data_IF_112853659391
#
_entry.id   IF_112853659391
#
_cell.length_a   1.000
_cell.length_b   1.000
_cell.length_c   1.000
_cell.angle_alpha   90.00
_cell.angle_beta   90.00
_cell.angle_gamma   90.00
#
_symmetry.space_group_name_H-M   'P 1'
#
loop_
_entity.id
_entity.type
_entity.pdbx_description
1 polymer ?
#
# COMPACT_ATOMS: atom_id res chain seq x y z
N UNK A 1 -3.14 17.05 -18.63
CA UNK A 1 -1.89 16.98 -17.54
C UNK A 1 -1.91 15.65 -17.09
N UNK A 2 -1.06 14.88 -16.84
CA UNK A 2 -1.17 13.81 -16.43
C UNK A 2 -0.43 13.24 -14.96
N UNK A 3 -1.12 13.34 -13.92
CA UNK A 3 -1.33 13.41 -12.53
C UNK A 3 -0.78 11.77 -12.31
N UNK A 4 0.45 12.19 -11.13
CA UNK A 4 1.08 10.56 -10.65
C UNK A 4 0.57 10.73 -8.96
N UNK A 5 -0.45 9.72 -8.39
CA UNK A 5 -0.35 9.86 -7.23
C UNK A 5 0.27 8.93 -6.67
N UNK A 6 0.62 9.10 -5.12
CA UNK A 6 1.33 8.14 -4.12
C UNK A 6 1.05 8.26 -2.94
N UNK A 7 0.20 7.22 -2.56
CA UNK A 7 -0.10 6.99 -0.94
C UNK A 7 1.10 7.33 -0.17
N UNK A 8 1.16 8.58 1.10
CA UNK A 8 2.32 8.95 1.88
C UNK A 8 1.91 8.13 2.86
N UNK A 9 2.60 7.16 3.21
CA UNK A 9 2.51 6.22 4.43
C UNK A 9 3.04 6.96 5.62
N UNK A 10 1.98 6.77 6.97
CA UNK A 10 2.14 7.67 8.25
C UNK A 10 3.95 7.16 8.87
N UNK A 11 4.64 7.27 8.69
CA UNK A 11 6.24 6.90 9.41
C UNK A 11 6.34 6.74 10.66
N UNK A 12 5.98 7.67 11.60
CA UNK A 12 5.51 7.89 12.87
C UNK A 12 4.80 6.37 13.48
N UNK A 13 3.95 6.04 12.53
CA UNK A 13 3.24 4.66 13.45
C UNK A 13 4.00 3.95 13.00
N UNK A 14 4.52 3.90 11.96
CA UNK A 14 5.24 2.42 11.17
C UNK A 14 6.18 1.71 12.16
N UNK A 15 6.58 3.33 12.55
CA UNK A 15 7.76 2.86 13.25
C UNK A 15 7.84 2.59 14.53
N UNK A 16 6.35 3.04 15.52
CA UNK A 16 6.10 2.49 16.40
C UNK A 16 4.54 2.11 15.99
N UNK A 17 4.28 1.09 15.59
CA UNK A 17 2.88 0.41 15.13
C UNK A 17 2.32 -0.44 16.69
N UNK A 18 0.94 -0.14 17.09
CA UNK A 18 0.66 -0.27 18.26
C UNK A 18 0.58 -2.37 18.26
N UNK A 19 0.94 -2.69 19.13
CA UNK A 19 0.83 -4.33 19.40
C UNK A 19 -0.28 -4.90 19.00
N UNK A 20 -1.56 -4.53 19.05
CA UNK A 20 -2.71 -4.52 18.58
C UNK A 20 -2.87 -4.92 17.33
N UNK A 21 -2.35 -3.54 16.53
CA UNK A 21 -2.60 -3.60 15.02
C UNK A 21 -1.72 -4.16 14.57
N UNK A 22 -0.41 -4.79 15.28
CA UNK A 22 0.81 -5.12 14.42
C UNK A 22 0.56 -6.87 14.42
N UNK A 23 -0.39 -7.12 15.34
CA UNK A 23 -0.62 -8.44 15.57
C UNK A 23 -1.61 -9.07 14.66
N UNK A 24 -2.65 -8.14 14.28
CA UNK A 24 -3.79 -8.02 13.21
C UNK A 24 -3.31 -8.41 11.73
N UNK A 25 -1.95 -7.24 11.62
CA UNK A 25 -1.44 -7.26 10.53
C UNK A 25 -0.83 -8.33 9.93
N UNK A 26 -0.23 -9.18 11.20
CA UNK A 26 0.79 -10.54 10.81
C UNK A 26 -0.35 -11.29 10.67
N UNK A 27 -0.91 -11.81 11.29
CA UNK A 27 -2.22 -12.79 10.51
C UNK A 27 -3.41 -12.33 9.82
N UNK A 28 -3.25 -11.58 9.06
CA UNK A 28 -3.97 -10.76 8.21
C UNK A 28 -4.31 -11.87 7.35
N UNK A 29 -5.42 -12.14 6.47
CA UNK A 29 -5.49 -13.43 5.31
C UNK A 29 -5.60 -13.30 4.22
N UNK A 30 -6.16 -11.07 4.03
CA UNK A 30 -5.93 -10.57 2.56
C UNK A 30 -4.35 -10.07 2.51
N UNK A 31 -4.73 -9.78 1.13
CA UNK A 31 -3.24 -9.25 0.59
C UNK A 31 -3.09 -7.67 0.95
N UNK A 32 -2.33 -7.88 1.61
CA UNK A 32 -1.42 -6.03 2.12
C UNK A 32 -0.65 -5.40 1.15
N UNK A 33 -1.46 -4.29 0.81
CA UNK A 33 -0.52 -3.77 -0.45
C UNK A 33 1.18 -3.39 -0.18
N UNK A 34 1.93 -3.80 -1.42
CA UNK A 34 3.57 -3.89 -1.41
C UNK A 34 3.78 -2.81 -0.49
N UNK A 35 3.55 -1.51 -0.98
CA UNK A 35 4.48 -0.38 -0.23
C UNK A 35 4.26 -0.56 1.43
N UNK A 36 3.05 -0.98 1.99
CA UNK A 36 2.83 -0.58 3.41
C UNK A 36 3.13 -2.17 3.95
N UNK A 37 3.46 -3.08 3.24
CA UNK A 37 4.42 -4.40 3.83
C UNK A 37 5.62 -3.95 3.45
N UNK A 38 6.55 -3.81 2.91
CA UNK A 38 7.98 -3.06 2.11
C UNK A 38 8.23 -1.82 3.55
N UNK A 39 7.35 -1.33 4.06
CA UNK A 39 7.58 -0.11 4.93
C UNK A 39 7.96 -1.01 6.14
N UNK A 40 6.60 -1.74 6.40
CA UNK A 40 6.98 -2.55 7.97
C UNK A 40 7.60 -3.54 7.64
N UNK A 41 8.07 -4.16 6.78
CA UNK A 41 9.40 -4.93 6.60
C UNK A 41 10.90 -4.26 6.93
N UNK A 42 10.84 -2.66 6.01
CA UNK A 42 12.32 -2.20 6.47
C UNK A 42 11.97 -1.48 8.17
N UNK A 43 10.81 -1.16 8.52
CA UNK A 43 11.04 -0.76 10.06
C UNK A 43 10.98 -1.65 11.11
N UNK A 44 10.07 -2.69 10.73
CA UNK A 44 10.15 -3.77 12.21
C UNK A 44 10.65 -5.31 12.02
N UNK A 45 12.12 -5.53 12.15
CA UNK A 45 12.11 -7.19 12.16
C UNK A 45 11.57 -8.29 12.68
N UNK A 46 10.94 -7.77 13.93
CA UNK A 46 9.63 -8.98 14.70
C UNK A 46 8.99 -8.87 13.72
N UNK A 47 7.90 -8.05 12.79
CA UNK A 47 6.79 -7.85 11.57
C UNK A 47 7.20 -8.70 10.56
N UNK A 48 8.77 -8.48 10.38
CA UNK A 48 8.77 -9.20 8.87
C UNK A 48 9.52 -10.69 9.61
N UNK A 49 10.12 -11.42 10.31
CA UNK A 49 10.27 -12.59 10.83
C UNK A 49 8.69 -13.20 10.94
N UNK A 50 7.70 -12.50 11.95
CA UNK A 50 6.19 -13.48 12.52
C UNK A 50 5.59 -13.77 11.27
N UNK A 51 5.25 -12.50 10.13
CA UNK A 51 4.73 -12.26 9.18
C UNK A 51 5.46 -13.42 8.41
N UNK A 52 6.72 -13.81 8.13
CA UNK A 52 6.97 -14.37 7.16
C UNK A 52 6.94 -16.11 7.19
N UNK A 53 6.97 -16.34 8.95
CA UNK A 53 6.36 -17.25 9.52
C UNK A 53 5.15 -17.47 9.80
N UNK A 54 4.20 -17.00 9.67
CA UNK A 54 3.06 -16.95 9.12
C UNK A 54 2.51 -17.59 7.90
N UNK A 55 2.98 -16.45 6.76
CA UNK A 55 2.98 -17.28 5.15
C UNK A 55 3.67 -18.44 4.39
N UNK A 56 4.56 -18.85 5.59
CA UNK A 56 4.95 -19.67 5.32
C UNK A 56 4.09 -20.90 5.83
N UNK A 57 3.04 -21.01 6.67
CA UNK A 57 2.07 -21.98 7.12
C UNK A 57 0.98 -21.64 6.10
N UNK A 58 0.81 -20.52 5.83
CA UNK A 58 -0.58 -19.93 4.46
C UNK A 58 -0.58 -19.64 3.28
N UNK A 59 -0.15 -20.87 2.72
CA UNK A 59 0.27 -21.28 1.11
C UNK A 59 -1.06 -20.33 -0.06
N UNK A 60 -1.94 -19.94 0.84
CA UNK A 60 -3.54 -19.70 0.21
C UNK A 60 -2.92 -18.37 0.33
N UNK A 61 -2.80 -17.88 0.94
CA UNK A 61 -2.13 -16.58 1.60
C UNK A 61 -1.01 -15.83 0.59
N UNK A 62 -0.42 -16.83 0.61
CA UNK A 62 0.69 -16.75 -0.20
C UNK A 62 0.90 -16.56 -1.79
N UNK A 63 -0.16 -17.50 -1.96
CA UNK A 63 -0.25 -17.68 -3.20
C UNK A 63 -1.17 -16.02 -3.85
N UNK A 64 -2.31 -15.39 -3.17
CA UNK A 64 -2.86 -14.52 -3.24
C UNK A 64 -2.16 -13.13 -3.63
N UNK A 65 -1.17 -12.75 -2.78
CA UNK A 65 -0.14 -12.52 -2.64
C UNK A 65 0.83 -12.25 -4.01
N UNK A 66 0.77 -13.25 -4.72
CA UNK A 66 1.71 -13.37 -5.73
C UNK A 66 0.87 -13.06 -6.90
N UNK A 67 -0.22 -13.32 -6.72
CA UNK A 67 -1.16 -13.17 -8.15
C UNK A 67 -1.39 -11.53 -8.19
N UNK A 68 -1.73 -11.06 -6.76
CA UNK A 68 -2.13 -9.24 -7.04
C UNK A 68 -0.80 -9.09 -7.51
N UNK A 69 0.56 -9.61 -7.05
CA UNK A 69 1.51 -8.69 -7.66
C UNK A 69 2.06 -8.71 -9.22
N UNK A 70 1.69 -10.05 -9.86
CA UNK A 70 1.46 -9.99 -11.07
C UNK A 70 1.01 -9.00 -11.69
N UNK A 71 -0.91 -9.48 -11.61
CA UNK A 71 -1.74 -8.74 -11.99
C UNK A 71 -1.72 -7.17 -11.93
N UNK A 72 -0.59 -6.62 -10.85
CA UNK A 72 0.01 -5.04 -10.71
C UNK A 72 1.01 -4.70 -12.27
N UNK A 73 1.73 -5.83 -12.13
CA UNK A 73 2.98 -5.54 -13.16
C UNK A 73 1.94 -5.82 -14.81
N UNK A 74 1.71 -6.45 -14.69
CA UNK A 74 0.67 -6.66 -16.03
C UNK A 74 -0.14 -5.26 -16.13
N UNK A 75 -0.96 -4.68 -15.47
CA UNK A 75 -1.99 -3.61 -15.67
C UNK A 75 -0.76 -2.73 -15.86
N UNK A 76 0.21 -1.96 -15.10
CA UNK A 76 1.26 -1.14 -15.66
C UNK A 76 2.19 -1.76 -16.86
N UNK A 77 2.27 -2.76 -17.43
CA UNK A 77 3.02 -3.02 -18.46
C UNK A 77 2.03 -2.43 -19.47
N UNK A 78 0.80 -2.75 -19.22
CA UNK A 78 -0.38 -3.09 -20.46
C UNK A 78 -0.84 -1.25 -20.70
N UNK A 79 -0.73 -0.22 -19.88
CA UNK A 79 -0.88 1.39 -19.45
C UNK A 79 -0.26 1.98 -20.86
N UNK A 80 -1.19 2.34 -21.99
CA UNK A 80 -1.05 2.50 -23.25
C UNK A 80 -1.13 4.35 -23.18
N UNK A 81 -1.71 4.91 -22.15
CA UNK A 81 -1.74 6.47 -21.74
C UNK A 81 -0.58 6.84 -20.77
N UNK A 82 0.30 6.00 -19.42
CA UNK A 82 0.74 6.08 -18.48
C UNK A 82 2.21 5.81 -19.11
N UNK A 83 3.51 6.54 -18.47
CA UNK A 83 4.11 5.92 -18.27
C UNK A 83 4.52 4.46 -17.07
N UNK A 84 4.65 3.14 -17.67
CA UNK A 84 4.66 2.16 -16.28
C UNK A 84 5.52 2.31 -15.22
N UNK A 85 6.54 3.38 -15.09
CA UNK A 85 6.58 3.77 -13.82
C UNK A 85 5.58 4.62 -12.95
N UNK A 86 5.00 5.44 -13.47
CA UNK A 86 3.71 6.40 -13.20
C UNK A 86 2.38 5.54 -12.68
N UNK A 87 2.14 4.68 -13.96
CA UNK A 87 1.30 3.47 -13.66
C UNK A 87 1.58 2.35 -12.26
N UNK A 88 2.50 2.26 -12.23
CA UNK A 88 2.81 1.32 -10.55
C UNK A 88 2.58 1.99 -9.65
N UNK A 89 2.50 3.51 -9.28
CA UNK A 89 2.82 4.20 -8.47
C UNK A 89 1.11 4.48 -8.07
N UNK A 90 0.32 4.66 -9.42
CA UNK A 90 -1.03 4.76 -9.07
C UNK A 90 -1.90 3.75 -8.73
N UNK A 91 -1.54 2.74 -9.22
CA UNK A 91 -2.48 0.99 -8.74
C UNK A 91 -1.89 0.99 -7.48
N UNK A 92 -0.75 0.89 -7.20
CA UNK A 92 -0.17 0.83 -6.08
C UNK A 92 -1.28 1.68 -4.76
N UNK A 93 -1.17 2.60 -5.75
CA UNK A 93 -2.43 3.77 -4.50
C UNK A 93 -3.35 3.32 -4.48
N UNK A 94 -4.27 3.34 -5.73
CA UNK A 94 -5.44 2.73 -5.78
C UNK A 94 -5.61 1.04 -4.70
N UNK A 95 -5.18 0.68 -5.10
CA UNK A 95 -5.04 -0.68 -4.20
C UNK A 95 -4.46 -0.61 -2.68
N UNK A 96 -3.84 0.78 -2.01
CA UNK A 96 -3.63 1.15 -0.57
C UNK A 96 -4.80 1.44 -0.67
N UNK A 97 -5.66 2.41 -0.80
CA UNK A 97 -7.09 3.10 -0.88
C UNK A 97 -8.33 2.60 -0.95
N UNK A 98 -8.50 1.03 -1.31
CA UNK A 98 -9.44 -0.09 -1.42
C UNK A 98 -8.66 -0.85 0.13
N UNK A 99 -7.93 -0.74 -0.01
CA UNK A 99 -7.65 -1.54 1.64
C UNK A 99 -7.68 -0.97 2.61
N UNK A 100 -7.89 0.24 2.66
CA UNK A 100 -8.08 1.14 3.66
C UNK A 100 -9.43 1.57 3.59
N UNK A 101 -10.44 1.51 2.92
CA UNK A 101 -11.99 1.00 2.40
C UNK A 101 -12.35 -0.27 3.08
N UNK A 102 -12.02 -0.89 2.82
CA UNK A 102 -12.30 -2.76 3.13
C UNK A 102 -12.08 -3.02 4.71
N UNK A 103 -10.61 -2.12 5.18
CA UNK A 103 -10.23 -2.52 6.50
C UNK A 103 -10.14 -0.79 6.99
N UNK A 104 -11.25 0.10 7.40
CA UNK A 104 -11.06 1.18 8.12
C UNK A 104 -9.46 1.40 9.11
N UNK A 105 -10.20 0.18 10.05
CA UNK A 105 -9.02 0.15 11.65
C UNK A 105 -7.45 0.62 10.57
N UNK A 106 -7.29 0.54 9.22
CA UNK A 106 -5.69 -0.19 9.09
C UNK A 106 -5.50 2.12 8.06
N UNK A 107 -6.51 2.59 8.48
CA UNK A 107 -6.51 3.53 7.60
C UNK A 107 -5.42 4.92 8.00
N UNK A 108 -5.15 5.09 9.23
CA UNK A 108 -4.13 6.00 10.20
C UNK A 108 -2.66 5.22 9.73
N UNK A 109 -2.58 4.01 9.16
CA UNK A 109 -1.44 3.60 8.22
C UNK A 109 -0.75 4.56 6.86
N UNK A 110 -1.96 5.37 6.45
CA UNK A 110 -1.93 6.65 5.35
C UNK A 110 -2.22 7.55 5.96
N UNK A 111 -1.14 8.68 5.75
CA UNK A 111 -1.22 10.15 6.14
C UNK A 111 -2.21 10.60 4.93
N UNK A 112 -1.56 10.96 3.51
CA UNK A 112 -2.04 11.57 2.39
C UNK A 112 -1.71 10.82 1.11
N UNK A 113 -2.60 11.35 0.36
CA UNK A 113 -2.26 11.21 -1.44
C UNK A 113 -1.90 12.53 -1.84
N UNK A 114 -0.41 11.81 -2.55
CA UNK A 114 0.06 13.54 -2.97
C UNK A 114 0.09 12.97 -4.58
N UNK A 115 -0.22 14.00 -5.16
CA UNK A 115 -0.46 14.18 -6.16
C UNK A 115 1.23 15.21 -6.83
N UNK A 116 1.23 14.71 -7.87
CA UNK A 116 2.84 14.64 -8.93
C UNK A 116 2.39 15.10 -10.03
N UNK A 117 3.00 16.49 -10.34
CA UNK A 117 3.05 16.13 -12.11
C UNK A 117 4.12 15.64 -12.89
N UNK A 118 4.38 15.70 -14.49
CA UNK A 118 5.31 14.82 -15.09
C UNK A 118 6.37 14.83 -14.08
N UNK A 119 6.79 16.42 -14.07
CA UNK A 119 8.42 16.80 -13.22
C UNK A 119 8.49 16.32 -11.95
N UNK A 120 7.57 15.10 -11.59
CA UNK A 120 7.58 15.10 -9.88
C UNK A 120 7.39 16.36 -9.22
N UNK A 121 7.00 17.40 -9.81
CA UNK A 121 6.92 18.36 -8.27
C UNK A 121 5.65 17.82 -7.86
N UNK A 122 5.82 17.69 -6.40
CA UNK A 122 4.29 18.25 -5.89
C UNK A 122 3.24 19.00 -5.95
N UNK A 123 2.11 18.63 -6.57
CA UNK A 123 0.79 19.58 -7.19
C UNK A 123 -0.04 19.70 -6.13
N UNK A 124 -0.10 18.74 -5.28
CA UNK A 124 -1.59 18.53 -3.99
C UNK A 124 -1.25 17.31 -3.31
N UNK A 125 -1.32 17.60 -2.06
CA UNK A 125 -1.51 16.79 -1.04
C UNK A 125 -3.05 16.84 -0.40
N UNK A 126 -3.55 15.77 -0.25
CA UNK A 126 -4.72 15.27 0.12
C UNK A 126 -4.73 14.49 1.34
N UNK A 127 -5.30 15.25 2.61
CA UNK A 127 -5.11 14.10 3.93
C UNK A 127 -6.01 12.83 3.32
N UNK A 128 -5.64 12.06 3.76
CA UNK A 128 -6.50 10.59 3.79
C UNK A 128 -7.47 10.30 4.21
N UNK A 129 -8.25 11.17 4.69
CA UNK A 129 -9.75 11.17 5.39
C UNK A 129 -10.35 12.20 4.33
N UNK A 130 -9.76 12.79 4.31
CA UNK A 130 -10.51 14.14 2.65
C UNK A 130 -10.56 13.21 1.55
N UNK A 131 -9.50 12.30 1.38
CA UNK A 131 -9.40 11.90 -0.30
C UNK A 131 -10.62 10.67 -0.35
N UNK A 132 -10.46 10.28 1.02
CA UNK A 132 -12.04 8.57 1.11
C UNK A 132 -13.21 9.06 1.01
N UNK A 133 -13.50 10.59 1.85
CA UNK A 133 -14.84 11.11 1.60
C UNK A 133 -15.05 11.42 0.22
N UNK A 134 -14.19 12.10 -0.64
CA UNK A 134 -14.25 12.12 -2.17
C UNK A 134 -14.69 11.15 -3.36
N UNK A 135 -14.30 10.46 -2.91
CA UNK A 135 -13.66 9.19 -3.52
C UNK A 135 -14.46 7.41 -2.74
#
# INVERSE_FOLDING_TARGET
MLLTRSAKLNGELIRNLPSAMKAELIIFEDVIPDGIMASLYANDSFYKKERSEFLNYRDDVREKMYYARGRREELANNDPDYNPVSARGNIETDEMVQFVKDYPQFKQLIESIIFRDENLNTVKVVPIDEYLAEN
#
